data_IF_733810904487
#
_entry.id   IF_733810904487
#
_cell.length_a   1.000
_cell.length_b   1.000
_cell.length_c   1.000
_cell.angle_alpha   90.00
_cell.angle_beta   90.00
_cell.angle_gamma   90.00
#
_symmetry.space_group_name_H-M   'P 1'
#
loop_
_entity.id
_entity.type
_entity.pdbx_description
1 polymer ?
#
# COMPACT_ATOMS: atom_id res chain seq x y z
N UNK A 1 -11.44 -18.90 38.81
CA UNK A 1 -12.58 -18.69 37.64
C UNK A 1 -12.21 -17.77 37.00
N UNK A 2 -11.78 -18.04 35.52
CA UNK A 2 -11.67 -16.86 34.29
C UNK A 2 -11.33 -15.71 34.55
N UNK A 3 -9.55 -16.01 34.50
CA UNK A 3 -8.76 -14.51 33.84
C UNK A 3 -8.13 -14.88 32.77
N UNK A 4 -8.49 -15.39 31.89
CA UNK A 4 -8.32 -15.99 30.41
C UNK A 4 -8.52 -15.35 28.77
N UNK A 5 -10.20 -14.76 29.38
CA UNK A 5 -10.75 -14.22 27.99
C UNK A 5 -10.52 -12.98 27.37
N UNK A 6 -10.58 -11.73 27.90
CA UNK A 6 -10.98 -10.85 27.79
C UNK A 6 -9.51 -10.53 26.40
N UNK A 7 -8.34 -10.89 27.25
CA UNK A 7 -6.96 -10.86 25.89
C UNK A 7 -7.17 -11.43 24.79
N UNK A 8 -7.64 -12.24 25.01
CA UNK A 8 -8.38 -12.78 23.63
C UNK A 8 -8.93 -12.53 22.52
N UNK A 9 -10.15 -11.97 23.14
CA UNK A 9 -11.50 -11.25 22.62
C UNK A 9 -10.59 -9.96 21.57
N UNK A 10 -9.77 -9.47 22.65
CA UNK A 10 -9.04 -7.87 22.09
C UNK A 10 -8.44 -8.35 20.68
N UNK A 11 -7.74 -9.62 20.26
CA UNK A 11 -6.88 -9.90 19.53
C UNK A 11 -7.31 -10.34 18.33
N UNK A 12 -8.87 -10.70 18.27
CA UNK A 12 -9.38 -11.27 16.98
C UNK A 12 -10.78 -10.85 16.47
N UNK A 13 -10.60 -9.66 15.63
CA UNK A 13 -11.63 -8.61 14.89
C UNK A 13 -12.82 -9.98 14.78
N UNK A 14 -13.81 -9.04 15.41
CA UNK A 14 -14.58 -10.25 15.16
C UNK A 14 -15.87 -9.40 13.31
N UNK A 15 -15.18 -10.40 12.40
CA UNK A 15 -16.15 -10.25 11.15
C UNK A 15 -17.67 -10.36 10.98
N UNK A 16 -18.16 -10.69 12.01
CA UNK A 16 -19.59 -11.43 12.04
C UNK A 16 -20.25 -10.19 12.60
N UNK A 17 -19.60 -9.37 13.77
CA UNK A 17 -20.21 -7.92 14.44
C UNK A 17 -20.18 -6.68 13.50
N UNK A 18 -21.34 -6.05 13.21
CA UNK A 18 -22.30 -5.36 12.19
C UNK A 18 -21.02 -4.49 12.77
N UNK A 19 -20.21 -4.03 13.75
CA UNK A 19 -19.61 -2.64 13.68
C UNK A 19 -18.07 -2.72 13.98
N UNK A 20 -17.92 -3.96 13.52
CA UNK A 20 -16.22 -4.17 13.87
C UNK A 20 -15.81 -3.90 12.44
N UNK A 21 -14.48 -3.09 12.97
CA UNK A 21 -13.73 -2.12 12.19
C UNK A 21 -12.80 -3.12 11.07
N UNK A 22 -12.52 -4.39 11.47
CA UNK A 22 -12.17 -5.22 10.22
C UNK A 22 -13.24 -5.48 8.83
N UNK A 23 -14.50 -5.01 8.98
CA UNK A 23 -15.36 -5.11 8.32
C UNK A 23 -14.49 -4.35 7.09
N UNK A 24 -14.49 -2.90 7.27
CA UNK A 24 -14.17 -1.79 6.64
C UNK A 24 -12.59 -1.93 5.56
N UNK A 25 -11.72 -2.39 6.90
CA UNK A 25 -10.33 -3.36 6.12
C UNK A 25 -10.77 -4.41 5.20
N UNK A 26 -11.22 -5.64 5.53
CA UNK A 26 -12.06 -6.22 4.30
C UNK A 26 -12.51 -5.85 2.60
N UNK A 27 -13.19 -4.25 3.32
CA UNK A 27 -14.13 -4.52 2.19
C UNK A 27 -13.38 -3.02 1.44
N UNK A 28 -11.81 -2.88 1.74
CA UNK A 28 -11.15 -1.87 1.21
C UNK A 28 -9.69 -2.98 0.51
N UNK A 29 -9.52 -3.93 1.08
CA UNK A 29 -9.11 -5.42 0.42
C UNK A 29 -9.37 -6.05 -0.80
N UNK A 30 -11.00 -6.26 -0.47
CA UNK A 30 -11.72 -6.83 -1.87
C UNK A 30 -12.32 -5.93 -2.70
N UNK A 31 -11.77 -4.16 -2.37
CA UNK A 31 -12.37 -3.66 -3.58
C UNK A 31 -11.64 -3.75 -5.29
N UNK A 32 -12.11 -3.65 -6.12
CA UNK A 32 -11.61 -3.37 -7.31
C UNK A 32 -10.09 -3.48 -7.11
N UNK A 33 -9.60 -2.43 -7.00
CA UNK A 33 -8.51 -2.32 -6.80
C UNK A 33 -7.79 -2.22 -6.18
N UNK A 34 -8.54 -2.60 -4.42
CA UNK A 34 -7.40 -3.40 -3.67
C UNK A 34 -6.89 -4.66 -3.76
N UNK A 35 -7.81 -5.47 -4.51
CA UNK A 35 -7.06 -6.85 -4.97
C UNK A 35 -5.89 -6.68 -5.92
N UNK A 36 -6.10 -5.82 -6.69
CA UNK A 36 -5.09 -5.41 -7.97
C UNK A 36 -3.68 -4.69 -7.53
N UNK A 37 -3.66 -4.06 -6.44
CA UNK A 37 -2.60 -3.63 -5.94
C UNK A 37 -2.05 -4.64 -4.58
N UNK A 38 -2.78 -5.40 -4.19
CA UNK A 38 -1.50 -6.15 -3.27
C UNK A 38 -1.56 -7.45 -3.87
N UNK A 39 -2.13 -7.96 -5.19
CA UNK A 39 -1.41 -9.14 -6.48
C UNK A 39 -0.25 -8.14 -7.02
N UNK A 40 -0.25 -7.11 -7.19
CA UNK A 40 0.60 -6.83 -8.05
C UNK A 40 1.78 -6.40 -7.02
N UNK A 41 1.71 -6.29 -6.26
CA UNK A 41 2.80 -6.24 -4.85
C UNK A 41 3.59 -7.27 -4.45
N UNK A 42 2.58 -8.35 -4.59
CA UNK A 42 3.30 -9.73 -4.93
C UNK A 42 4.47 -10.19 -5.58
N UNK A 43 4.45 -9.12 -6.70
CA UNK A 43 5.59 -9.49 -7.48
C UNK A 43 6.85 -8.08 -7.11
N UNK A 44 6.57 -7.23 -6.21
CA UNK A 44 7.46 -6.89 -5.53
C UNK A 44 7.00 -5.06 -5.50
N UNK A 45 8.16 -4.50 -4.85
CA UNK A 45 7.98 -2.41 -5.08
C UNK A 45 7.97 -2.21 -5.91
N UNK A 46 7.01 -1.64 -5.79
CA UNK A 46 5.94 -1.23 -6.99
C UNK A 46 5.98 0.57 -6.97
N UNK A 47 6.34 1.28 -8.32
CA UNK A 47 6.27 2.72 -7.64
C UNK A 47 4.99 3.11 -8.27
N UNK A 48 4.07 4.39 -7.74
CA UNK A 48 3.11 4.21 -8.55
C UNK A 48 2.59 4.65 -9.40
N UNK A 49 3.29 4.79 -10.52
CA UNK A 49 3.39 5.29 -11.78
C UNK A 49 3.00 3.68 -12.88
N UNK A 50 3.97 2.67 -12.20
CA UNK A 50 4.01 1.29 -12.62
C UNK A 50 2.67 0.46 -12.33
N UNK A 51 1.92 0.71 -10.72
CA UNK A 51 1.19 0.46 -10.42
C UNK A 51 -0.24 0.90 -11.37
N UNK A 52 -0.30 1.91 -11.91
CA UNK A 52 -1.04 2.78 -12.55
C UNK A 52 -1.28 2.64 -13.61
N UNK A 53 0.08 1.97 -14.55
CA UNK A 53 0.30 1.22 -15.82
C UNK A 53 -0.18 0.33 -15.73
N UNK A 54 -0.49 -0.87 -14.78
CA UNK A 54 -0.17 -2.10 -14.33
C UNK A 54 -2.12 -2.21 -14.59
N UNK A 55 -2.71 -1.23 -14.00
CA UNK A 55 -4.12 -1.57 -13.78
C UNK A 55 -5.05 -0.88 -14.56
N UNK A 56 -4.33 -0.08 -15.93
CA UNK A 56 -4.99 0.39 -17.18
C UNK A 56 -7.05 0.94 -16.81
N UNK A 57 -6.63 1.84 -16.76
CA UNK A 57 -8.18 2.70 -16.47
C UNK A 57 -8.25 3.14 -15.20
N UNK A 58 -7.39 3.18 -14.09
CA UNK A 58 -8.00 3.77 -12.92
C UNK A 58 -7.40 5.31 -13.02
N UNK A 59 -8.26 6.01 -12.41
CA UNK A 59 -8.12 7.35 -12.15
C UNK A 59 -6.49 7.29 -11.15
N UNK A 60 -5.93 8.44 -11.13
CA UNK A 60 -4.96 8.57 -10.18
C UNK A 60 -5.47 9.00 -8.61
N UNK A 61 -6.93 9.71 -8.50
CA UNK A 61 -7.39 9.53 -7.23
C UNK A 61 -8.09 8.22 -6.31
N UNK A 62 -8.39 7.57 -7.52
CA UNK A 62 -8.73 6.45 -6.78
C UNK A 62 -7.93 5.48 -6.53
N UNK A 63 -6.65 5.38 -7.44
CA UNK A 63 -5.47 4.26 -6.67
C UNK A 63 -4.80 5.15 -5.43
N UNK A 64 -5.00 6.10 -5.61
CA UNK A 64 -4.21 7.02 -4.49
C UNK A 64 -5.01 6.98 -3.41
N UNK A 65 -6.38 7.01 -3.30
CA UNK A 65 -7.17 6.89 -2.65
C UNK A 65 -7.67 5.64 -1.74
N UNK A 66 -7.11 4.35 -2.26
CA UNK A 66 -7.22 2.71 -2.39
C UNK A 66 -5.39 2.41 -1.75
N UNK A 67 -4.64 3.47 -2.21
CA UNK A 67 -2.86 3.02 -1.00
C UNK A 67 -3.02 3.47 -0.05
N UNK A 68 -3.96 4.72 0.19
CA UNK A 68 -4.00 5.21 1.67
C UNK A 68 -4.82 4.10 2.22
N UNK A 69 -6.02 3.47 2.39
CA UNK A 69 -6.80 3.27 2.94
C UNK A 69 -6.07 1.79 2.96
N UNK A 70 -5.10 1.34 2.42
CA UNK A 70 -4.53 -0.25 2.95
C UNK A 70 -3.47 0.68 3.35
N UNK A 71 -2.58 1.99 3.33
CA UNK A 71 -1.89 2.20 4.32
C UNK A 71 -2.18 2.24 5.74
N UNK A 72 -3.66 2.82 5.74
CA UNK A 72 -4.42 3.07 6.94
C UNK A 72 -4.32 2.30 7.81
N UNK A 73 -4.84 0.93 7.43
CA UNK A 73 -5.05 -0.38 7.68
C UNK A 73 -3.82 -1.26 8.00
N UNK A 74 -2.65 -0.57 7.49
CA UNK A 74 -1.04 -1.77 7.78
C UNK A 74 -0.79 -2.68 6.87
N UNK A 75 -1.80 -2.79 5.92
CA UNK A 75 -1.18 -3.36 4.62
C UNK A 75 -0.24 -3.19 3.70
N UNK A 76 0.31 -1.98 3.98
CA UNK A 76 0.98 -0.79 3.12
C UNK A 76 2.17 -0.34 3.82
N UNK A 77 3.40 -0.55 3.20
CA UNK A 77 4.40 1.06 3.85
C UNK A 77 5.05 1.64 2.51
N UNK A 78 4.44 2.77 2.45
CA UNK A 78 4.85 3.63 1.19
C UNK A 78 6.08 4.52 1.92
N UNK A 79 7.22 4.16 1.22
CA UNK A 79 8.51 5.00 1.01
C UNK A 79 8.24 6.09 0.64
N UNK A 80 8.20 6.91 0.53
CA UNK A 80 8.71 8.81 0.31
C UNK A 80 10.06 9.01 -0.13
N UNK A 81 11.01 8.36 -1.15
CA UNK A 81 11.60 8.81 -1.79
C UNK A 81 12.05 10.17 -1.45
N UNK A 82 12.63 11.12 -0.75
CA UNK A 82 12.17 12.42 -1.08
C UNK A 82 13.71 12.37 -0.66
N UNK A 83 14.19 12.86 -2.26
CA UNK A 83 15.23 13.29 -2.97
C UNK A 83 15.77 14.51 -2.16
N UNK A 84 16.60 13.95 -1.02
CA UNK A 84 17.80 14.66 -0.19
C UNK A 84 18.95 15.00 -1.03
N UNK A 85 18.71 15.77 -2.17
CA UNK A 85 19.69 16.16 -3.06
C UNK A 85 19.29 16.48 -4.32
N UNK A 86 18.52 17.54 -4.30
CA UNK A 86 18.73 18.25 -5.85
C UNK A 86 20.01 19.23 -5.92
N UNK A 87 20.49 19.06 -4.93
CA UNK A 87 21.83 19.50 -5.09
C UNK A 87 22.94 18.10 -5.39
N UNK A 88 23.35 17.95 -6.69
CA UNK A 88 24.67 16.90 -6.99
C UNK A 88 24.85 17.92 -8.65
N UNK A 89 26.06 18.90 -8.69
CA UNK A 89 25.98 18.74 -10.39
C UNK A 89 26.55 17.46 -10.99
N UNK A 90 25.75 17.15 -12.52
CA UNK A 90 26.15 15.82 -13.20
C UNK A 90 27.62 15.47 -13.27
N UNK A 91 28.20 14.44 -13.13
CA UNK A 91 29.49 14.16 -13.89
C UNK A 91 29.12 14.27 -15.01
N UNK A 92 29.33 15.19 -15.77
CA UNK A 92 29.74 14.20 -17.14
C UNK A 92 30.93 13.48 -17.20
N UNK A 93 30.73 12.03 -17.47
CA UNK A 93 31.40 11.42 -18.62
C UNK A 93 31.37 11.79 -19.55
N UNK A 94 31.99 12.54 -20.54
CA UNK A 94 33.64 12.29 -20.54
C UNK A 94 33.86 11.13 -22.04
N UNK A 95 34.02 12.32 -22.70
CA UNK A 95 34.60 11.94 -24.43
C UNK A 95 35.92 11.41 -23.94
N UNK A 96 36.04 9.69 -24.60
CA UNK A 96 37.46 9.04 -25.16
C UNK A 96 36.88 8.13 -25.60
N UNK A 97 37.11 7.43 -26.76
CA UNK A 97 37.82 7.74 -27.51
C UNK A 97 38.27 6.42 -28.72
N UNK A 98 38.77 7.12 -29.85
CA UNK A 98 39.56 6.39 -30.99
C UNK A 98 38.44 5.95 -31.76
#
# INVERSE_FOLDING_TARGET
>A
MRAHTLSRQLREGNLFAEQCTSREVLKHVTSRWGVLILVALRDGTHRFSDLRRKMGGVSEKMLAQSLQALEQDGFLNRVSYACLGCTSPSPRGGASGR
#
